data_IF_225568922151
#
_entry.id   IF_225568922151
#
_cell.length_a   1.000
_cell.length_b   1.000
_cell.length_c   1.000
_cell.angle_alpha   90.00
_cell.angle_beta   90.00
_cell.angle_gamma   90.00
#
_symmetry.space_group_name_H-M   'P 1'
#
loop_
_entity.id
_entity.type
_entity.pdbx_description
1 polymer ?
#
# COMPACT_ATOMS: atom_id res chain seq x y z
N UNK A 1 -24.27 1.11 -11.62
CA UNK A 1 -24.29 0.62 -13.08
C UNK A 1 -22.39 0.23 -12.93
N UNK A 2 -21.70 -0.95 -13.36
CA UNK A 2 -20.58 -0.77 -13.57
C UNK A 2 -20.01 -0.23 -14.96
N UNK A 3 -18.89 0.20 -15.35
CA UNK A 3 -18.94 0.98 -16.87
C UNK A 3 -18.43 -0.22 -17.43
N UNK A 4 -19.28 -0.83 -18.33
CA UNK A 4 -18.61 -2.16 -18.96
C UNK A 4 -17.32 -2.02 -20.35
N UNK A 5 -17.02 -0.49 -20.92
CA UNK A 5 -16.23 -0.50 -21.58
C UNK A 5 -15.00 -0.32 -21.12
N UNK A 6 -15.05 0.10 -20.21
CA UNK A 6 -13.63 -0.01 -18.78
C UNK A 6 -13.84 -1.44 -18.86
N UNK A 7 -14.26 -2.00 -18.55
CA UNK A 7 -14.17 -3.54 -18.25
C UNK A 7 -13.48 -4.36 -19.30
N UNK A 8 -14.52 -4.54 -20.39
CA UNK A 8 -13.57 -4.83 -21.69
C UNK A 8 -12.65 -4.26 -22.36
N UNK A 9 -11.86 -3.41 -21.74
CA UNK A 9 -10.86 -2.68 -22.14
C UNK A 9 -9.50 -3.28 -20.73
N UNK A 10 -10.12 -3.67 -19.92
CA UNK A 10 -9.23 -4.19 -18.70
C UNK A 10 -8.97 -5.95 -19.60
N UNK A 11 -10.04 -6.18 -19.95
CA UNK A 11 -9.95 -7.86 -20.29
C UNK A 11 -8.97 -8.12 -21.56
N UNK A 12 -9.18 -6.99 -22.64
CA UNK A 12 -8.10 -6.83 -23.51
C UNK A 12 -7.09 -6.90 -23.37
N UNK A 13 -6.45 -6.00 -22.42
CA UNK A 13 -4.99 -5.69 -21.51
C UNK A 13 -4.81 -6.99 -20.82
N UNK A 14 -5.43 -7.99 -20.28
CA UNK A 14 -5.12 -8.80 -19.58
C UNK A 14 -4.76 -10.43 -20.01
N UNK A 15 -3.30 -10.63 -20.23
CA UNK A 15 -2.64 -11.59 -20.80
C UNK A 15 -3.50 -13.26 -20.35
N UNK A 16 -4.20 -13.10 -19.50
CA UNK A 16 -4.73 -14.46 -19.45
C UNK A 16 -6.33 -14.30 -18.84
N UNK A 17 -7.67 -14.71 -18.87
CA UNK A 17 -8.92 -14.56 -18.73
C UNK A 17 -8.78 -14.83 -16.95
N UNK A 18 -9.54 -13.57 -16.35
CA UNK A 18 -9.51 -13.17 -15.23
C UNK A 18 -10.80 -13.12 -14.90
N UNK A 19 -11.48 -13.94 -13.78
CA UNK A 19 -12.77 -13.49 -13.25
C UNK A 19 -12.90 -11.93 -12.66
N UNK A 20 -14.10 -11.25 -13.00
CA UNK A 20 -14.52 -9.85 -12.52
C UNK A 20 -14.02 -9.66 -11.58
N UNK A 21 -14.54 -10.39 -10.46
CA UNK A 21 -14.06 -10.37 -9.11
C UNK A 21 -12.80 -10.25 -8.65
N UNK A 22 -12.24 -10.63 -9.37
CA UNK A 22 -10.45 -10.41 -8.73
C UNK A 22 -9.89 -9.65 -9.53
N UNK A 23 -10.76 -9.20 -11.26
CA UNK A 23 -10.16 -8.38 -11.64
C UNK A 23 -10.59 -6.64 -10.83
N UNK A 24 -11.51 -6.73 -9.82
CA UNK A 24 -12.10 -5.50 -9.52
C UNK A 24 -11.09 -5.41 -7.88
N UNK A 25 -11.03 -6.31 -7.32
CA UNK A 25 -10.08 -6.48 -5.88
C UNK A 25 -8.61 -6.00 -6.78
N UNK A 26 -8.03 -6.21 -7.65
CA UNK A 26 -6.58 -6.28 -8.06
C UNK A 26 -6.60 -4.80 -8.61
N UNK A 27 -8.03 -4.30 -9.45
CA UNK A 27 -7.88 -2.61 -9.57
C UNK A 27 -8.11 -1.71 -8.24
N UNK A 28 -8.64 -2.58 -7.25
CA UNK A 28 -8.60 -1.46 -6.41
C UNK A 28 -7.38 -1.69 -5.19
N UNK A 29 -6.35 -2.45 -5.44
CA UNK A 29 -5.27 -3.17 -4.28
C UNK A 29 -4.29 -1.80 -5.00
N UNK A 30 -4.35 -1.88 -6.76
CA UNK A 30 -3.44 -0.83 -7.23
C UNK A 30 -3.48 0.09 -6.91
N UNK A 31 -5.03 0.86 -7.23
CA UNK A 31 -5.45 2.11 -6.82
C UNK A 31 -4.86 2.72 -5.49
N UNK A 32 -5.15 1.63 -4.49
CA UNK A 32 -4.65 2.08 -3.43
C UNK A 32 -3.13 2.26 -3.20
N UNK A 33 -2.75 1.29 -3.44
CA UNK A 33 -0.91 1.12 -3.76
C UNK A 33 -0.23 2.68 -3.93
N UNK A 34 -0.99 3.26 -5.52
CA UNK A 34 -0.59 4.32 -6.08
C UNK A 34 -1.01 6.06 -5.39
N UNK A 35 -2.19 5.20 -4.67
CA UNK A 35 -2.35 7.06 -3.76
C UNK A 35 -1.58 6.40 -2.59
N UNK A 36 -1.58 5.73 -2.04
CA UNK A 36 -0.20 5.61 -0.72
C UNK A 36 1.17 5.93 -1.25
N UNK A 37 1.42 5.52 -2.34
CA UNK A 37 2.49 6.41 -3.16
C UNK A 37 2.41 7.62 -2.94
N UNK A 38 1.59 8.24 -3.61
CA UNK A 38 1.58 9.95 -3.89
C UNK A 38 1.44 10.49 -2.54
N UNK A 39 0.62 9.78 -1.39
CA UNK A 39 0.32 10.19 -0.03
C UNK A 39 1.87 10.33 0.53
N UNK A 40 2.63 9.49 0.63
CA UNK A 40 4.07 8.82 0.87
C UNK A 40 5.10 10.20 0.74
N UNK A 41 5.66 10.29 -0.85
CA UNK A 41 5.88 11.44 -1.41
C UNK A 41 6.10 12.78 -0.92
N UNK A 42 4.75 12.99 -0.98
CA UNK A 42 3.68 14.75 -0.67
C UNK A 42 4.73 14.27 0.91
N UNK A 43 4.61 13.58 1.65
CA UNK A 43 5.14 13.58 3.30
C UNK A 43 6.52 13.26 3.05
N UNK A 44 7.07 13.24 1.89
CA UNK A 44 8.70 12.97 1.97
C UNK A 44 9.63 14.17 2.52
N UNK A 45 10.24 14.43 3.02
CA UNK A 45 10.77 15.83 3.91
C UNK A 45 9.88 16.60 4.60
N UNK A 46 8.95 16.22 5.31
CA UNK A 46 7.87 16.74 6.11
C UNK A 46 8.24 16.84 7.37
N UNK A 47 9.36 15.93 7.35
CA UNK A 47 9.91 15.43 9.23
C UNK A 47 11.58 15.61 9.10
N UNK A 48 11.82 17.30 8.91
CA UNK A 48 13.24 17.05 8.88
C UNK A 48 13.81 17.18 10.48
N UNK A 49 13.62 16.97 11.25
CA UNK A 49 14.07 17.17 12.66
C UNK A 49 13.62 15.20 13.23
N UNK A 50 12.81 14.66 12.26
CA UNK A 50 12.77 13.45 13.00
C UNK A 50 14.30 12.46 13.68
N UNK A 51 13.63 12.08 14.82
CA UNK A 51 15.22 11.19 15.31
C UNK A 51 15.41 10.14 14.61
N UNK A 52 16.75 9.60 14.17
CA UNK A 52 16.96 8.86 13.60
C UNK A 52 17.26 7.61 14.05
N UNK A 53 16.74 6.64 13.26
CA UNK A 53 16.30 5.33 13.73
C UNK A 53 17.36 4.51 14.61
N UNK A 54 17.19 4.20 15.28
CA UNK A 54 18.12 3.21 15.98
C UNK A 54 18.73 2.22 15.53
N UNK A 55 20.19 2.47 15.27
CA UNK A 55 20.72 1.10 14.38
C UNK A 55 20.66 -0.18 14.60
N UNK A 56 20.64 -0.32 16.29
CA UNK A 56 20.86 -1.39 17.16
C UNK A 56 18.80 -1.38 17.87
N UNK A 57 18.58 -2.78 17.70
CA UNK A 57 17.49 -2.96 19.15
C UNK A 57 17.99 -2.02 20.06
N UNK A 58 16.79 -1.22 20.97
CA UNK A 58 17.46 -1.18 21.66
C UNK A 58 16.98 -2.44 23.19
N UNK A 59 17.61 -2.86 24.50
CA UNK A 59 17.46 -3.44 25.12
C UNK A 59 15.93 -3.62 25.39
N UNK A 60 15.71 -4.80 25.52
CA UNK A 60 14.07 -5.13 25.78
C UNK A 60 13.54 -4.24 27.14
N UNK A 61 12.82 -3.02 27.32
CA UNK A 61 12.79 -2.72 28.34
C UNK A 61 11.81 -3.88 29.06
N UNK A 62 12.18 -4.01 30.30
CA UNK A 62 11.82 -4.87 31.00
C UNK A 62 10.56 -4.20 31.90
N UNK A 63 9.44 -3.83 31.84
CA UNK A 63 8.64 -3.21 32.90
C UNK A 63 8.67 -3.53 34.34
N UNK A 64 9.33 -2.80 34.96
CA UNK A 64 9.71 -3.28 36.50
C UNK A 64 8.26 -3.89 37.28
N UNK A 65 8.17 -5.21 37.94
CA UNK A 65 7.50 -6.04 38.27
C UNK A 65 7.18 -7.35 37.17
N UNK A 66 7.80 -7.40 36.75
CA UNK A 66 7.56 -9.50 36.34
C UNK A 66 8.85 -10.47 36.26
N UNK A 67 9.70 -10.29 37.23
CA UNK A 67 9.89 -11.52 38.00
C UNK A 67 9.07 -11.97 38.74
#
# INVERSE_FOLDING_TARGET
MFDQALYQRALAVADQPVEERDLINAALRAFIARQAQFRLADMGGTAPDLPDVPRRRPPLSVPDGWE
#
